data_IF_353410506412
#
_entry.id   IF_353410506412
#
_cell.length_a   1.000
_cell.length_b   1.000
_cell.length_c   1.000
_cell.angle_alpha   90.00
_cell.angle_beta   90.00
_cell.angle_gamma   90.00
#
_symmetry.space_group_name_H-M   'P 1'
#
loop_
_entity.id
_entity.type
_entity.pdbx_description
1 polymer ?
#
# COMPACT_ATOMS: atom_id res chain seq x y z
N UNK A 1 -8.63 14.63 -8.33
CA UNK A 1 -9.60 15.01 -7.49
C UNK A 1 -10.93 13.72 -8.06
N UNK A 2 -10.37 12.71 -9.11
CA UNK A 2 -11.38 12.08 -9.56
C UNK A 2 -11.92 10.61 -8.35
N UNK A 3 -11.68 10.84 -7.40
CA UNK A 3 -11.85 9.80 -6.51
C UNK A 3 -12.85 9.65 -5.52
N UNK A 4 -12.86 11.14 -5.04
CA UNK A 4 -14.03 11.56 -3.88
C UNK A 4 -14.31 12.90 -3.94
N UNK A 5 -15.66 13.08 -3.62
CA UNK A 5 -15.95 14.31 -3.39
C UNK A 5 -15.47 15.53 -3.02
N UNK A 6 -14.84 15.09 -1.49
CA UNK A 6 -13.93 16.39 -0.42
C UNK A 6 -12.99 16.62 -0.87
N UNK A 7 -12.39 15.54 -1.85
CA UNK A 7 -10.92 16.18 -2.67
C UNK A 7 -11.13 17.98 -3.43
N UNK A 8 -12.72 17.30 -4.39
CA UNK A 8 -13.28 18.82 -4.85
C UNK A 8 -13.49 19.91 -3.84
N UNK A 9 -13.97 19.67 -2.94
CA UNK A 9 -14.18 20.71 -1.96
C UNK A 9 -12.56 21.13 -1.52
N UNK A 10 -11.56 20.79 -1.76
CA UNK A 10 -10.14 20.84 -1.25
C UNK A 10 -9.97 21.84 -2.24
N UNK A 11 -9.77 21.54 -3.53
CA UNK A 11 -9.98 22.10 -4.50
C UNK A 11 -10.41 23.73 -4.64
N UNK A 12 -11.75 23.24 -4.33
CA UNK A 12 -12.99 24.72 -4.15
C UNK A 12 -12.52 25.44 -3.44
N UNK A 13 -12.45 25.33 -2.12
CA UNK A 13 -11.91 26.02 -1.29
C UNK A 13 -10.40 26.85 -1.34
N UNK A 14 -9.57 25.99 -1.56
CA UNK A 14 -8.54 26.80 -2.57
C UNK A 14 -8.47 27.79 -3.89
N UNK A 15 -9.32 27.61 -4.38
CA UNK A 15 -9.96 28.81 -5.54
C UNK A 15 -10.86 29.74 -4.89
N UNK A 16 -11.00 29.60 -4.11
CA UNK A 16 -12.11 30.79 -3.31
C UNK A 16 -11.80 31.61 -1.95
N UNK A 17 -10.42 30.84 -1.27
CA UNK A 17 -9.45 31.49 -0.80
C UNK A 17 -8.69 32.65 -1.08
N UNK A 18 -8.97 33.62 -0.29
CA UNK A 18 -7.66 34.93 -0.70
C UNK A 18 -6.11 34.72 -0.72
N UNK A 19 -5.37 35.12 -1.25
CA UNK A 19 -3.86 34.69 -0.92
C UNK A 19 -3.78 35.23 0.45
N UNK A 20 -2.76 34.26 1.07
CA UNK A 20 -2.54 34.43 2.49
C UNK A 20 -3.50 33.89 3.98
N UNK A 21 -5.21 33.58 3.02
CA UNK A 21 -5.74 33.00 3.85
C UNK A 21 -5.63 31.26 4.78
N UNK A 22 -6.48 31.06 5.77
CA UNK A 22 -6.58 29.94 6.09
C UNK A 22 -7.60 29.11 5.42
N UNK A 23 -7.77 27.99 5.20
CA UNK A 23 -8.35 26.61 4.70
C UNK A 23 -8.60 25.84 5.91
N UNK A 24 -9.65 25.29 6.64
CA UNK A 24 -9.64 24.86 7.15
C UNK A 24 -10.75 23.41 6.78
N UNK A 25 -10.32 22.13 6.75
CA UNK A 25 -11.42 21.48 6.95
C UNK A 25 -11.60 20.02 7.78
N UNK A 26 -12.25 19.09 7.81
CA UNK A 26 -12.30 17.85 8.15
C UNK A 26 -12.81 16.67 7.07
N UNK A 27 -11.55 15.52 6.98
CA UNK A 27 -12.16 15.10 5.96
C UNK A 27 -11.39 13.62 6.22
N UNK A 28 -11.91 12.33 5.57
CA UNK A 28 -11.18 11.14 5.74
C UNK A 28 -9.59 11.25 5.40
N UNK A 29 -8.59 10.99 5.76
CA UNK A 29 -6.84 10.59 5.54
C UNK A 29 -6.42 10.20 4.28
N UNK A 30 -7.21 9.57 3.26
CA UNK A 30 -6.34 8.77 2.28
C UNK A 30 -6.21 9.93 1.25
N UNK A 31 -6.23 11.15 0.88
CA UNK A 31 -5.72 12.07 0.33
C UNK A 31 -4.01 11.98 0.84
N UNK A 32 -3.89 12.06 2.11
CA UNK A 32 -2.41 11.92 2.69
C UNK A 32 -1.22 10.76 2.42
N UNK A 33 -2.19 9.63 1.63
CA UNK A 33 -1.46 8.37 1.51
C UNK A 33 -1.50 8.03 0.16
N UNK A 34 -3.20 7.49 -0.86
CA UNK A 34 -2.57 7.30 -1.54
C UNK A 34 -2.24 7.47 -2.87
N UNK A 35 -1.99 6.41 -3.55
CA UNK A 35 -1.19 6.89 -5.04
C UNK A 35 -2.20 7.83 -6.26
N UNK A 36 -3.77 7.56 -5.95
CA UNK A 36 -4.35 8.32 -6.83
C UNK A 36 -4.42 9.77 -6.83
N UNK A 37 -4.19 10.10 -5.44
CA UNK A 37 -4.60 11.62 -4.94
C UNK A 37 -2.61 12.04 -4.60
N UNK A 38 -2.09 11.81 -6.16
CA UNK A 38 -0.51 12.12 -5.72
C UNK A 38 -0.64 13.91 -6.32
N UNK A 39 -1.23 13.80 -7.69
CA UNK A 39 -1.46 15.04 -8.48
C UNK A 39 -2.06 16.02 -7.39
N UNK A 40 -3.17 15.52 -6.74
CA UNK A 40 -3.88 16.66 -6.30
C UNK A 40 -3.10 16.55 -4.89
N UNK A 41 -2.02 16.05 -3.95
CA UNK A 41 -0.84 16.76 -3.09
C UNK A 41 -0.10 17.46 -3.59
N UNK A 42 0.87 17.19 -4.81
CA UNK A 42 1.62 18.20 -5.43
C UNK A 42 0.55 19.33 -5.52
N UNK A 43 -0.16 20.05 -6.27
CA UNK A 43 -0.93 20.57 -6.48
C UNK A 43 -1.31 21.96 -5.27
N UNK A 44 -1.78 20.96 -4.45
CA UNK A 44 -2.07 21.86 -2.73
C UNK A 44 -0.01 22.68 -2.69
N UNK A 45 0.25 21.30 -2.52
CA UNK A 45 1.92 21.87 -2.35
C UNK A 45 2.24 22.79 -3.03
N UNK A 46 2.08 23.57 -4.06
CA UNK A 46 2.23 24.42 -5.13
C UNK A 46 1.90 25.50 -4.87
N UNK A 47 0.64 25.76 -4.28
CA UNK A 47 -0.06 26.43 -3.90
C UNK A 47 -0.34 27.05 -2.16
N UNK A 48 -0.42 26.14 -1.53
CA UNK A 48 -0.75 26.11 0.20
C UNK A 48 0.18 25.44 0.65
N UNK A 49 0.35 25.80 2.02
CA UNK A 49 1.28 25.22 2.87
C UNK A 49 0.43 24.69 4.29
N UNK A 50 0.76 23.42 4.49
CA UNK A 50 -0.32 22.69 5.59
C UNK A 50 0.29 23.54 6.71
N UNK A 51 -0.35 24.35 7.73
CA UNK A 51 -0.22 24.58 8.95
C UNK A 51 -0.13 23.60 9.97
N UNK A 52 -0.98 23.10 10.43
CA UNK A 52 -1.87 22.32 11.52
C UNK A 52 -2.22 21.25 10.93
N UNK A 53 -2.35 20.00 11.73
CA UNK A 53 -3.11 18.51 11.32
C UNK A 53 -3.23 17.89 12.66
N UNK A 54 -4.31 17.22 12.92
CA UNK A 54 -4.97 16.60 13.89
C UNK A 54 -5.63 15.37 13.13
N UNK A 55 -4.52 14.32 13.37
CA UNK A 55 -5.16 12.67 12.94
C UNK A 55 -5.94 11.91 13.71
N UNK A 56 -7.06 12.08 13.36
CA UNK A 56 -8.22 11.81 14.90
C UNK A 56 -8.25 10.27 15.24
N UNK A 57 -7.54 9.02 13.62
CA UNK A 57 -8.11 7.70 13.84
C UNK A 57 -9.76 7.95 13.50
N UNK A 58 -10.10 6.11 14.10
CA UNK A 58 -11.20 5.96 13.53
C UNK A 58 -12.49 6.30 15.00
N UNK A 59 -13.78 5.83 14.22
CA UNK A 59 -14.94 5.88 15.33
C UNK A 59 -15.47 7.60 15.86
N UNK A 60 -14.45 8.53 15.55
CA UNK A 60 -14.86 9.75 16.07
C UNK A 60 -16.32 10.35 15.52
N UNK A 61 -16.87 10.03 14.43
CA UNK A 61 -17.74 10.60 14.02
C UNK A 61 -19.06 9.32 13.73
N UNK A 62 -18.66 8.02 14.77
CA UNK A 62 -19.60 7.18 14.85
C UNK A 62 -19.59 6.34 13.46
N UNK A 63 -18.35 6.52 12.88
CA UNK A 63 -18.54 5.52 11.30
C UNK A 63 -16.39 5.14 11.44
N UNK A 64 -16.78 3.64 10.88
CA UNK A 64 -15.43 2.93 10.91
C UNK A 64 -14.10 3.55 10.04
N UNK A 65 -14.53 5.05 9.42
CA UNK A 65 -13.76 5.72 8.66
C UNK A 65 -13.13 6.77 9.76
N UNK A 66 -11.57 6.50 9.05
CA UNK A 66 -10.39 7.37 10.20
C UNK A 66 -10.78 8.87 9.43
N UNK A 67 -10.13 10.08 10.08
CA UNK A 67 -10.87 11.19 9.86
C UNK A 67 -9.26 12.27 10.55
N UNK A 68 -9.29 13.40 10.01
CA UNK A 68 -8.37 13.99 9.84
C UNK A 68 -8.98 15.47 9.85
N UNK A 69 -8.76 16.25 10.67
CA UNK A 69 -8.87 17.68 10.33
C UNK A 69 -7.54 18.36 10.27
N UNK A 70 -7.41 19.78 9.17
CA UNK A 70 -6.59 20.09 8.99
C UNK A 70 -6.44 21.52 8.46
N UNK A 71 -5.37 22.73 8.78
CA UNK A 71 -5.52 23.93 8.23
C UNK A 71 -4.36 23.92 7.14
N UNK A 72 -4.79 24.60 5.55
CA UNK A 72 -3.92 24.94 4.63
C UNK A 72 -3.68 26.40 4.73
N UNK A 73 -3.21 26.89 4.39
CA UNK A 73 -2.85 28.43 4.53
C UNK A 73 -2.48 29.01 2.92
N UNK A 74 -3.22 29.35 2.13
CA UNK A 74 -2.64 29.80 1.01
C UNK A 74 -1.60 30.36 0.09
N UNK A 75 -0.45 30.03 0.57
CA UNK A 75 0.59 30.96 0.50
C UNK A 75 1.90 29.52 0.76
N UNK A 76 2.71 29.31 -1.15
CA UNK A 76 3.66 28.32 -0.45
C UNK A 76 4.37 28.70 0.01
N UNK A 77 5.07 28.02 1.54
CA UNK A 77 6.15 27.77 2.32
C UNK A 77 7.09 26.89 2.06
N UNK A 78 7.88 26.95 1.41
CA UNK A 78 7.82 25.20 1.15
C UNK A 78 8.82 24.73 2.51
N UNK A 79 9.73 25.61 3.35
CA UNK A 79 10.59 25.04 4.18
C UNK A 79 9.66 25.83 5.69
N UNK A 80 7.97 25.79 5.40
CA UNK A 80 7.40 25.99 7.11
C UNK A 80 6.99 24.41 7.26
N UNK A 81 7.76 24.65 8.65
CA UNK A 81 7.30 23.59 9.48
C UNK A 81 6.30 23.30 9.87
N UNK A 82 4.68 22.95 9.60
CA UNK A 82 3.80 22.35 10.39
C UNK A 82 3.81 21.59 11.56
N UNK A 83 2.71 21.88 12.40
CA UNK A 83 2.50 21.30 13.64
C UNK A 83 1.11 20.12 13.30
N UNK A 84 1.57 18.93 13.55
CA UNK A 84 0.80 17.39 13.52
C UNK A 84 0.70 16.57 14.80
N UNK A 85 -0.22 16.37 15.09
CA UNK A 85 -0.88 15.64 16.08
C UNK A 85 -1.38 14.18 15.49
N UNK A 86 -0.96 12.92 16.00
CA UNK A 86 -1.61 11.38 15.89
C UNK A 86 -2.35 11.29 17.29
N UNK A 87 -3.67 11.15 16.76
CA UNK A 87 -4.41 10.95 17.96
C UNK A 87 -5.04 9.00 18.47
N UNK A 88 -4.12 8.58 17.43
CA UNK A 88 -3.99 7.19 17.94
C UNK A 88 -2.68 6.53 17.94
N UNK A 89 -2.49 5.04 18.36
CA UNK A 89 -1.56 4.30 18.52
C UNK A 89 -1.45 3.28 17.58
N UNK A 90 -2.33 2.36 17.48
CA UNK A 90 -2.86 1.56 16.32
C UNK A 90 -3.79 2.23 15.32
N UNK A 91 -4.22 1.47 14.69
CA UNK A 91 -5.12 1.17 13.84
C UNK A 91 -6.92 1.06 14.82
N UNK A 92 -6.74 1.82 15.65
CA UNK A 92 -7.87 1.85 16.79
C UNK A 92 -8.89 2.46 16.29
N UNK A 93 -10.15 2.13 16.83
CA UNK A 93 -11.31 3.11 17.14
C UNK A 93 -10.77 3.66 18.39
N UNK A 94 -11.83 5.16 18.29
CA UNK A 94 -11.27 6.01 20.21
C UNK A 94 -12.32 5.75 20.11
N UNK A 95 -12.34 5.72 21.54
CA UNK A 95 -13.70 4.96 22.32
C UNK A 95 -13.98 6.06 23.22
N UNK A 96 -14.06 7.32 23.14
CA UNK A 96 -14.89 8.02 23.90
C UNK A 96 -14.03 9.52 23.67
N UNK A 97 -14.95 10.81 23.38
CA UNK A 97 -14.52 12.63 23.42
C UNK A 97 -13.05 12.54 24.23
N UNK A 98 -13.67 11.62 25.38
CA UNK A 98 -12.84 12.20 26.83
C UNK A 98 -11.67 11.27 26.58
N UNK A 99 -11.63 10.41 26.07
CA UNK A 99 -10.24 9.65 25.33
C UNK A 99 -9.27 10.55 24.13
N UNK A 100 -10.14 11.01 23.55
CA UNK A 100 -10.18 12.13 22.11
C UNK A 100 -8.89 13.24 22.47
N UNK A 101 -10.01 13.66 23.75
CA UNK A 101 -9.24 15.17 24.49
C UNK A 101 -8.24 14.84 24.99
N UNK A 102 -8.22 14.12 26.14
CA UNK A 102 -6.77 13.50 26.32
C UNK A 102 -5.52 13.25 25.97
N UNK A 103 -5.99 12.12 25.05
CA UNK A 103 -4.97 11.99 23.94
C UNK A 103 -4.33 13.38 22.92
N UNK A 104 -5.34 14.69 22.53
CA UNK A 104 -4.91 15.58 21.72
C UNK A 104 -4.18 16.25 22.62
N UNK A 105 -4.76 16.43 24.01
CA UNK A 105 -3.41 17.22 24.89
C UNK A 105 -2.01 16.17 25.18
N UNK A 106 -1.83 15.24 25.59
CA UNK A 106 -0.80 14.62 25.83
C UNK A 106 -0.05 14.27 24.91
N UNK A 107 -0.81 14.19 23.56
CA UNK A 107 0.44 13.79 22.51
C UNK A 107 1.50 14.59 22.00
N UNK A 108 1.81 13.97 21.44
CA UNK A 108 3.75 14.48 21.20
C UNK A 108 2.92 14.94 19.88
N UNK A 109 3.65 16.01 19.48
CA UNK A 109 3.76 17.00 18.29
C UNK A 109 4.49 16.87 17.19
N UNK A 110 4.38 16.72 15.78
CA UNK A 110 5.29 16.76 15.20
C UNK A 110 5.57 17.76 14.33
N UNK A 111 6.66 17.90 13.85
CA UNK A 111 7.20 18.99 12.48
C UNK A 111 7.66 18.37 11.69
N UNK A 112 6.69 18.83 10.80
CA UNK A 112 7.17 18.64 8.92
C UNK A 112 7.00 20.08 7.99
N UNK A 113 7.48 20.12 7.10
CA UNK A 113 7.53 20.65 5.74
C UNK A 113 6.94 19.76 4.63
N UNK A 114 6.56 20.76 3.82
CA UNK A 114 6.26 20.06 2.25
C UNK A 114 7.27 19.56 1.52
N UNK A 115 8.66 20.22 2.03
CA UNK A 115 9.74 19.78 1.24
C UNK A 115 10.40 18.29 2.05
N UNK A 116 9.80 18.55 3.06
CA UNK A 116 10.10 16.59 3.69
C UNK A 116 8.76 15.82 3.50
N UNK A 117 7.74 16.36 2.73
CA UNK A 117 6.82 15.35 2.27
C UNK A 117 7.40 14.80 0.62
N UNK A 118 7.62 15.90 0.08
CA UNK A 118 8.50 15.92 -1.33
C UNK A 118 9.78 14.59 -1.34
N UNK A 119 10.61 14.69 -0.73
CA UNK A 119 11.46 13.84 -0.59
C UNK A 119 10.53 12.25 -0.84
N UNK A 120 10.15 12.04 -0.31
CA UNK A 120 9.49 10.56 -0.38
C UNK A 120 8.42 10.48 -1.27
N UNK A 121 9.09 9.86 -2.30
CA UNK A 121 7.81 9.59 -3.74
C UNK A 121 6.61 9.52 -3.77
N UNK A 122 5.95 10.24 -4.58
CA UNK A 122 4.41 10.20 -4.24
C UNK A 122 4.11 11.45 -3.19
N UNK A 123 5.04 12.12 -2.50
CA UNK A 123 4.75 13.37 -1.37
C UNK A 123 3.85 12.86 -0.46
N UNK A 124 3.70 11.81 0.23
CA UNK A 124 2.85 11.54 1.19
C UNK A 124 3.02 12.45 1.95
N UNK A 125 1.81 12.73 3.00
CA UNK A 125 1.92 13.59 4.44
C UNK A 125 2.15 12.24 4.86
N UNK A 126 3.57 12.16 5.17
CA UNK A 126 3.78 11.15 5.95
C UNK A 126 4.91 11.92 7.45
N UNK A 127 4.38 12.54 8.27
CA UNK A 127 4.88 13.82 9.02
C UNK A 127 5.16 13.13 9.99
N UNK A 128 5.01 11.44 10.76
CA UNK A 128 6.05 10.83 11.99
C UNK A 128 6.84 10.62 11.33
N UNK A 129 7.78 10.45 10.05
CA UNK A 129 8.68 9.77 9.31
C UNK A 129 10.18 10.70 9.98
N UNK A 130 10.84 9.58 10.41
CA UNK A 130 12.57 9.98 10.51
C UNK A 130 12.84 10.96 9.43
N UNK A 131 14.22 12.11 9.81
CA UNK A 131 14.88 12.22 8.88
C UNK A 131 15.82 11.51 8.14
N UNK A 132 16.34 10.65 9.14
CA UNK A 132 17.33 9.29 8.54
C UNK A 132 16.31 8.46 7.32
N UNK A 133 14.89 8.56 7.45
CA UNK A 133 14.14 7.40 6.90
C UNK A 133 14.28 7.97 5.38
N UNK A 134 13.71 9.56 5.46
CA UNK A 134 13.40 10.47 4.17
C UNK A 134 14.50 10.89 3.70
N UNK A 135 15.31 10.73 4.12
CA UNK A 135 17.08 10.53 3.76
C UNK A 135 17.17 9.25 2.84
N UNK A 136 17.18 8.29 3.54
CA UNK A 136 16.93 7.25 2.24
C UNK A 136 16.33 7.11 1.38
N UNK A 137 15.14 7.71 0.92
CA UNK A 137 14.68 7.64 -0.02
C UNK A 137 15.27 8.70 -1.14
N UNK A 138 15.76 9.93 -0.65
CA UNK A 138 16.75 10.63 -1.54
C UNK A 138 18.04 9.91 -2.17
N UNK A 139 18.40 9.36 -1.34
CA UNK A 139 20.12 8.80 -1.34
C UNK A 139 20.17 7.86 -2.12
N UNK A 140 19.02 7.13 -2.26
CA UNK A 140 19.35 5.76 -2.91
C UNK A 140 18.24 5.50 -4.30
N UNK A 141 18.48 4.70 -5.18
CA UNK A 141 17.69 4.30 -6.17
C UNK A 141 16.72 3.92 -5.60
N UNK A 142 15.60 3.57 -6.59
CA UNK A 142 14.47 2.99 -5.87
C UNK A 142 14.30 1.79 -6.25
N UNK A 143 13.34 0.61 -6.05
CA UNK A 143 13.63 -0.84 -6.03
C UNK A 143 13.12 -0.74 -7.61
N UNK A 144 12.49 0.19 -8.27
CA UNK A 144 12.44 0.01 -9.87
C UNK A 144 13.32 -0.33 -10.70
N UNK A 145 14.87 0.46 -10.03
CA UNK A 145 15.71 0.30 -11.00
C UNK A 145 16.80 -1.15 -10.87
N UNK A 146 16.50 -1.52 -9.46
CA UNK A 146 17.31 -3.23 -8.83
C UNK A 146 16.56 -4.19 -9.22
N UNK A 147 15.03 -4.19 -8.76
CA UNK A 147 14.23 -5.31 -9.58
C UNK A 147 12.91 -5.03 -10.01
N UNK A 148 12.42 -5.91 -10.73
CA UNK A 148 10.23 -5.81 -11.39
C UNK A 148 9.74 -6.17 -10.30
N UNK A 149 8.95 -5.18 -9.83
CA UNK A 149 7.78 -5.73 -8.76
C UNK A 149 6.84 -6.14 -9.79
N UNK A 150 6.44 -7.97 -9.65
CA UNK A 150 5.23 -8.14 -10.19
C UNK A 150 4.67 -8.76 -9.32
N UNK A 151 2.86 -8.75 -9.88
CA UNK A 151 2.01 -9.80 -9.15
C UNK A 151 2.17 -10.75 -10.43
N UNK A 152 2.31 -12.18 -10.14
CA UNK A 152 1.81 -13.40 -10.70
C UNK A 152 0.42 -13.71 -11.02
N UNK A 153 -0.28 -14.75 -10.64
CA UNK A 153 -1.16 -15.96 -10.69
C UNK A 153 -2.31 -15.34 -10.07
N UNK A 154 -3.32 -14.97 -9.79
CA UNK A 154 -4.53 -15.24 -9.08
C UNK A 154 -5.50 -16.61 -10.08
N UNK A 155 -5.71 -17.14 -9.11
CA UNK A 155 -7.09 -18.24 -9.09
C UNK A 155 -8.21 -18.05 -9.33
N UNK A 156 -8.48 -16.88 -8.82
CA UNK A 156 -9.80 -16.97 -8.32
C UNK A 156 -10.73 -17.85 -8.08
N UNK A 157 -10.20 -18.86 -7.79
CA UNK A 157 -10.76 -20.05 -6.80
C UNK A 157 -9.66 -20.77 -6.89
N UNK A 158 -9.54 -20.50 -5.17
CA UNK A 158 -8.03 -21.45 -4.21
C UNK A 158 -8.66 -22.79 -4.39
N UNK A 159 -9.95 -23.37 -4.07
CA UNK A 159 -10.21 -24.59 -3.70
C UNK A 159 -10.64 -25.56 -5.33
N UNK A 160 -10.83 -24.66 -5.99
CA UNK A 160 -10.46 -25.41 -7.41
C UNK A 160 -9.61 -25.86 -7.93
N UNK A 161 -8.49 -24.67 -7.99
CA UNK A 161 -7.27 -24.93 -8.72
C UNK A 161 -5.63 -25.19 -8.25
N UNK A 162 -5.89 -24.93 -6.80
CA UNK A 162 -4.67 -25.15 -5.52
C UNK A 162 -4.54 -26.75 -4.67
N UNK A 163 -4.05 -26.94 -4.27
CA UNK A 163 -4.08 -28.14 -3.78
C UNK A 163 -2.39 -28.51 -2.60
N UNK A 164 -2.99 -28.79 -1.43
CA UNK A 164 -1.34 -28.72 -1.02
C UNK A 164 -0.62 -30.14 -1.45
N UNK A 165 0.71 -29.80 -1.75
CA UNK A 165 1.56 -30.99 -2.40
C UNK A 165 1.20 -32.76 -2.20
N UNK A 166 0.75 -32.56 -0.75
CA UNK A 166 0.56 -33.76 -0.42
C UNK A 166 -0.52 -34.79 -0.54
N UNK A 167 -1.40 -33.69 -1.47
CA UNK A 167 -3.16 -34.07 -1.72
C UNK A 167 -3.24 -34.56 -2.89
N UNK A 168 -2.00 -34.13 -3.70
CA UNK A 168 -1.80 -35.14 -4.85
C UNK A 168 -0.87 -36.01 -5.22
N UNK A 169 -0.89 -36.65 -6.38
CA UNK A 169 -0.13 -37.52 -7.35
C UNK A 169 1.52 -36.72 -7.62
N UNK A 170 2.62 -37.39 -6.40
CA UNK A 170 3.92 -36.85 -6.62
C UNK A 170 4.40 -36.97 -7.94
N UNK A 171 3.47 -37.96 -8.57
CA UNK A 171 4.50 -38.01 -9.98
C UNK A 171 4.11 -37.51 -11.05
N UNK A 172 2.70 -36.79 -10.89
CA UNK A 172 2.12 -35.31 -11.83
C UNK A 172 2.69 -34.22 -11.39
N UNK A 173 3.29 -33.89 -10.59
CA UNK A 173 3.82 -32.58 -9.58
C UNK A 173 5.29 -32.65 -10.57
N UNK A 174 5.54 -31.57 -11.35
CA UNK A 174 6.52 -30.73 -12.28
C UNK A 174 7.66 -29.66 -11.31
N UNK A 175 8.56 -30.59 -10.29
CA UNK A 175 9.34 -29.63 -9.73
C UNK A 175 10.42 -29.34 -10.42
N UNK A 176 11.42 -28.21 -10.38
CA UNK A 176 12.46 -27.88 -11.04
C UNK A 176 12.35 -27.39 -12.58
N UNK A 177 10.63 -26.94 -12.70
CA UNK A 177 10.66 -26.16 -13.90
C UNK A 177 11.34 -25.24 -14.18
N UNK A 178 12.00 -24.98 -14.71
CA UNK A 178 12.54 -23.29 -15.00
C UNK A 178 11.88 -22.53 -16.17
N UNK A 179 11.02 -22.91 -17.31
CA UNK A 179 10.07 -22.09 -18.10
C UNK A 179 9.21 -22.91 -18.03
N UNK A 180 8.00 -21.96 -19.10
CA UNK A 180 6.41 -22.16 -19.00
C UNK A 180 6.75 -23.46 -20.25
N UNK A 181 7.86 -23.31 -21.04
CA UNK A 181 7.75 -24.11 -22.35
C UNK A 181 8.06 -25.49 -21.44
N UNK A 182 9.28 -25.76 -20.92
CA UNK A 182 9.60 -27.23 -20.37
C UNK A 182 8.38 -27.54 -19.21
N UNK A 183 7.28 -26.56 -18.64
CA UNK A 183 6.03 -26.80 -17.98
C UNK A 183 4.97 -27.91 -18.78
N UNK A 184 4.98 -27.06 -19.91
CA UNK A 184 4.08 -27.74 -21.00
C UNK A 184 4.60 -28.85 -21.25
N UNK A 185 5.50 -29.10 -22.23
CA UNK A 185 6.70 -30.68 -22.56
C UNK A 185 6.35 -31.78 -21.50
N UNK A 186 5.96 -31.37 -19.89
CA UNK A 186 6.23 -32.54 -18.81
C UNK A 186 4.97 -33.13 -18.52
N UNK A 187 3.96 -32.65 -19.40
CA UNK A 187 2.71 -33.26 -19.52
C UNK A 187 2.15 -33.00 -17.52
N UNK A 188 2.98 -32.67 -17.00
CA UNK A 188 2.70 -32.66 -15.31
C UNK A 188 1.21 -31.51 -15.20
N UNK A 189 0.18 -31.84 -14.21
CA UNK A 189 -0.36 -31.17 -13.45
C UNK A 189 -0.39 -30.52 -12.76
N UNK A 190 0.74 -30.71 -11.74
CA UNK A 190 0.60 -29.29 -10.54
C UNK A 190 2.17 -29.15 -10.74
N UNK A 191 2.00 -28.12 -10.31
CA UNK A 191 2.85 -27.19 -10.07
C UNK A 191 3.15 -26.42 -8.67
N UNK A 192 4.42 -26.29 -8.17
CA UNK A 192 4.49 -25.41 -7.21
C UNK A 192 4.03 -23.91 -7.16
N UNK A 193 3.68 -23.63 -6.18
CA UNK A 193 2.97 -22.41 -5.93
C UNK A 193 2.84 -21.08 -4.91
N UNK A 194 3.45 -20.21 -4.97
CA UNK A 194 4.38 -19.52 -4.05
C UNK A 194 2.88 -18.54 -3.55
N UNK A 195 2.17 -19.39 -2.33
CA UNK A 195 1.10 -18.61 -2.16
C UNK A 195 1.45 -18.02 -0.43
N UNK A 196 0.71 -16.38 -0.48
CA UNK A 196 1.17 -15.73 0.56
C UNK A 196 0.55 -16.73 1.75
N UNK A 197 1.25 -16.51 3.07
CA UNK A 197 0.65 -16.94 4.33
C UNK A 197 1.30 -16.33 5.53
N UNK A 198 1.22 -16.93 6.66
CA UNK A 198 1.95 -16.61 7.53
C UNK A 198 3.01 -16.06 7.62
N UNK A 199 3.68 -15.32 8.61
CA UNK A 199 5.27 -14.71 8.71
C UNK A 199 6.11 -15.72 8.55
N UNK A 200 6.90 -15.67 7.37
CA UNK A 200 8.03 -16.87 7.26
C UNK A 200 9.30 -15.56 7.23
N UNK A 201 10.41 -15.83 7.08
CA UNK A 201 11.86 -15.25 6.66
C UNK A 201 12.88 -15.71 5.95
N UNK A 202 13.00 -15.87 4.69
CA UNK A 202 14.01 -16.35 3.99
C UNK A 202 13.30 -17.52 3.27
N UNK A 203 12.68 -18.54 4.02
CA UNK A 203 12.13 -19.83 3.75
C UNK A 203 10.54 -19.80 4.32
N UNK A 204 10.25 -21.12 3.45
CA UNK A 204 8.42 -20.99 3.86
C UNK A 204 7.46 -20.73 2.67
N UNK A 205 6.22 -21.10 3.37
CA UNK A 205 4.77 -20.97 2.59
C UNK A 205 5.18 -21.94 1.10
N UNK A 206 5.79 -23.21 1.01
CA UNK A 206 5.98 -23.98 -0.03
C UNK A 206 4.82 -25.07 0.07
N UNK A 207 3.93 -25.12 0.42
CA UNK A 207 3.05 -25.97 0.64
C UNK A 207 1.99 -26.61 -0.77
N UNK A 208 2.21 -25.46 -1.44
CA UNK A 208 1.02 -25.73 -2.37
C UNK A 208 1.38 -25.49 -3.61
N UNK A 209 0.69 -26.60 -4.41
CA UNK A 209 0.42 -26.47 -6.20
C UNK A 209 -0.39 -26.31 -6.72
N UNK A 210 -0.15 -25.44 -7.59
CA UNK A 210 -2.00 -25.02 -8.43
C UNK A 210 -1.39 -26.19 -9.95
N UNK A 211 -3.01 -26.07 -10.37
CA UNK A 211 -3.14 -26.69 -11.32
C UNK A 211 -3.03 -25.86 -12.49
N UNK A 212 -1.59 -26.77 -13.19
CA UNK A 212 -1.00 -26.02 -14.23
C UNK A 212 -1.01 -26.72 -15.38
N UNK A 213 -1.81 -27.97 -15.94
CA UNK A 213 -2.23 -28.46 -16.85
C UNK A 213 -2.21 -28.04 -18.57
N UNK A 214 -1.71 -28.66 -18.97
CA UNK A 214 -1.68 -27.83 -20.66
C UNK A 214 -1.43 -26.03 -20.52
N UNK A 215 -0.60 -26.07 -19.93
CA UNK A 215 0.28 -24.70 -19.74
C UNK A 215 -0.91 -23.35 -19.02
N UNK A 216 -1.94 -24.24 -17.93
CA UNK A 216 -3.14 -23.22 -17.22
C UNK A 216 -4.01 -22.99 -18.32
N UNK A 217 -4.33 -24.03 -19.07
CA UNK A 217 -5.70 -24.16 -19.68
C UNK A 217 -6.93 -23.59 -19.06
N UNK A 218 -7.20 -24.17 -17.82
CA UNK A 218 -8.31 -24.27 -17.39
C UNK A 218 -8.45 -23.11 -16.70
N UNK A 219 -7.72 -22.80 -16.10
CA UNK A 219 -7.13 -21.40 -15.37
C UNK A 219 -7.36 -20.25 -16.47
N UNK A 220 -7.00 -20.15 -17.94
CA UNK A 220 -7.28 -19.38 -18.86
C UNK A 220 -8.97 -19.25 -19.19
N UNK A 221 -9.49 -20.54 -19.36
CA UNK A 221 -11.06 -20.30 -19.62
C UNK A 221 -11.54 -20.02 -17.92
N UNK A 222 -11.55 -19.78 -17.33
CA UNK A 222 -11.60 -18.80 -16.09
C UNK A 222 -11.80 -17.85 -16.01
N UNK A 223 -11.13 -17.28 -16.48
CA UNK A 223 -11.01 -15.55 -16.86
C UNK A 223 -12.67 -15.02 -17.40
N UNK A 224 -12.48 -13.91 -16.54
CA UNK A 224 -12.02 -12.89 -15.72
C UNK A 224 -11.88 -12.97 -14.41
N UNK A 225 -12.49 -14.48 -13.46
CA UNK A 225 -12.26 -14.52 -12.05
C UNK A 225 -10.81 -15.14 -12.05
N UNK A 226 -10.33 -15.98 -12.34
CA UNK A 226 -8.38 -15.87 -12.72
C UNK A 226 -8.11 -14.96 -13.50
N UNK A 227 -6.72 -14.33 -12.72
CA UNK A 227 -6.15 -13.60 -13.62
C UNK A 227 -4.68 -13.84 -13.85
N UNK A 228 -4.18 -13.95 -14.64
CA UNK A 228 -2.88 -14.54 -15.30
C UNK A 228 -1.91 -13.06 -15.43
N UNK A 229 -0.91 -12.94 -14.85
CA UNK A 229 -0.33 -11.53 -15.09
C UNK A 229 1.33 -11.96 -14.78
N UNK A 230 1.91 -11.11 -15.75
CA UNK A 230 3.21 -11.53 -15.65
C UNK A 230 4.25 -13.02 -16.67
N UNK A 231 3.44 -13.87 -17.03
CA UNK A 231 3.50 -15.20 -17.15
C UNK A 231 5.49 -15.72 -17.39
N UNK A 232 5.70 -14.53 -17.75
CA UNK A 232 7.56 -14.57 -18.44
C UNK A 232 8.42 -14.66 -17.31
N UNK A 233 7.87 -14.46 -15.75
CA UNK A 233 8.12 -14.41 -14.40
C UNK A 233 7.90 -15.90 -14.19
N UNK A 234 6.92 -16.38 -14.44
CA UNK A 234 6.68 -18.02 -14.09
C UNK A 234 8.25 -18.81 -14.14
N UNK A 235 8.43 -19.73 -13.39
CA UNK A 235 9.15 -20.25 -12.96
C UNK A 235 10.81 -20.33 -12.33
N UNK A 236 10.84 -18.96 -13.00
CA UNK A 236 12.22 -18.20 -12.24
C UNK A 236 12.30 -18.11 -11.05
N UNK A 237 13.48 -18.01 -10.67
CA UNK A 237 13.72 -17.49 -8.88
C UNK A 237 13.58 -16.29 -8.64
N UNK A 238 12.95 -15.89 -7.66
CA UNK A 238 12.85 -14.79 -7.33
C UNK A 238 12.59 -14.69 -5.82
N UNK A 239 12.22 -13.16 -4.88
CA UNK A 239 12.41 -13.19 -3.94
C UNK A 239 10.66 -12.87 -3.80
N UNK A 240 9.65 -13.37 -3.14
CA UNK A 240 8.36 -12.80 -2.60
C UNK A 240 8.14 -12.43 -1.28
N UNK A 241 6.58 -12.16 -1.33
CA UNK A 241 6.20 -11.41 0.25
C UNK A 241 4.83 -11.46 -0.01
N UNK A 242 4.20 -11.62 1.25
CA UNK A 242 2.40 -11.58 1.02
C UNK A 242 2.04 -10.46 1.41
N UNK A 243 1.10 -9.90 -0.14
CA UNK A 243 0.52 -8.76 -0.50
C UNK A 243 -0.11 -8.40 0.76
N UNK A 244 -0.61 -8.59 1.66
CA UNK A 244 -1.53 -8.33 2.69
C UNK A 244 -0.83 -8.91 3.87
N UNK A 245 -0.38 -8.24 5.03
CA UNK A 245 -0.40 -8.63 6.27
C UNK A 245 -0.57 -7.79 7.36
N UNK A 246 -0.91 -7.86 8.64
CA UNK A 246 -1.11 -7.35 9.63
C UNK A 246 0.52 -7.14 10.69
N UNK A 247 1.10 -8.16 10.31
CA UNK A 247 2.74 -8.61 11.41
C UNK A 247 3.59 -8.26 10.42
N UNK A 248 4.67 -8.62 10.78
CA UNK A 248 5.76 -8.29 10.49
C UNK A 248 6.18 -8.25 8.64
N UNK A 249 6.86 -7.73 7.93
CA UNK A 249 7.58 -8.20 6.80
C UNK A 249 8.51 -9.31 6.74
N UNK A 250 7.65 -10.09 5.70
CA UNK A 250 8.46 -11.14 5.47
C UNK A 250 9.15 -11.47 4.13
N UNK A 251 10.33 -11.92 4.00
CA UNK A 251 10.43 -12.41 2.12
C UNK A 251 11.05 -13.44 2.63
N UNK A 252 10.76 -14.10 1.54
CA UNK A 252 11.43 -15.53 1.01
C UNK A 252 11.36 -15.92 0.07
N UNK A 253 13.32 -16.35 -0.37
CA UNK A 253 13.89 -16.80 -1.56
C UNK A 253 13.21 -18.28 -2.41
N UNK A 254 12.81 -18.05 -3.37
CA UNK A 254 12.08 -19.10 -4.31
C UNK A 254 13.24 -19.29 -5.72
#
# INVERSE_FOLDING_TARGET
AKGDLYTCFMVRNEYLAKTGALIGMITIPNWMFLSSYEDLREWLFEKTNLQTMSHNGRGVFGSDFGSCAFIFQKAPLLNYKGAYKRLFEKQGSVSSNEELDNTFKLSKCFYASVSDFKKIPGSPVAYWVSEKVREIFVNNPPMSEVANAAVGLQTGDNNRFLRFWQEVDIQKVGFGMESLEQAKLSEKKWFPYNKGGDFRKWYGNQEHVVNWENGGKELLDFTPKSVIRNPSYYFKSSISWSFVSSSYFGVRYY
#
